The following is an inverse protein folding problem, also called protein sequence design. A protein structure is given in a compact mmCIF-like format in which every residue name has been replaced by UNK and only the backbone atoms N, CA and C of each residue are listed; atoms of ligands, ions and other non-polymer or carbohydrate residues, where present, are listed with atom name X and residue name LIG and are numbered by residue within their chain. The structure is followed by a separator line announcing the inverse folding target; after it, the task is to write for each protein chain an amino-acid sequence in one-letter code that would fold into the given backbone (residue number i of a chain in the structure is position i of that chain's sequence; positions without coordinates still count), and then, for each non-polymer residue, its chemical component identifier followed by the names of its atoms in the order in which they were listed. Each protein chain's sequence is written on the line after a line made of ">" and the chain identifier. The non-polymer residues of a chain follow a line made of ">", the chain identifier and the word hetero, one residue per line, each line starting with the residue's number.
data_IF_548928643461
#
_entry.id   IF_548928643461
#
_cell.length_a   1.000
_cell.length_b   1.000
_cell.length_c   1.000
_cell.angle_alpha   90.00
_cell.angle_beta   90.00
_cell.angle_gamma   90.00
#
_symmetry.space_group_name_H-M   'P 1'
#
loop_
_entity.id
_entity.type
_entity.pdbx_description
1 polymer ?
#
# COMPACT_ATOMS: atom_id res chain seq x y z
N UNK A 1 -8.73 25.94 -60.42
CA UNK A 1 -8.12 26.24 -59.42
C UNK A 1 -7.91 24.39 -58.97
N UNK A 2 -6.45 23.65 -59.05
CA UNK A 2 -6.06 22.46 -58.67
C UNK A 2 -5.83 22.40 -57.03
N UNK A 3 -6.35 21.63 -56.04
CA UNK A 3 -6.37 21.48 -54.74
C UNK A 3 -5.58 19.93 -54.65
N UNK A 4 -3.86 20.21 -54.11
CA UNK A 4 -3.16 19.00 -54.25
C UNK A 4 -3.30 18.18 -53.31
N UNK A 5 -4.00 17.15 -52.88
CA UNK A 5 -4.01 16.33 -51.88
C UNK A 5 -2.53 16.03 -51.09
N UNK A 6 -2.70 16.69 -50.22
CA UNK A 6 -1.11 16.52 -49.38
C UNK A 6 -0.86 15.36 -49.25
N UNK A 7 0.62 15.06 -49.77
CA UNK A 7 1.19 13.44 -49.80
C UNK A 7 1.14 12.57 -48.23
N UNK A 8 1.22 13.74 -46.68
CA UNK A 8 1.01 13.50 -45.56
C UNK A 8 -0.45 12.35 -46.04
N UNK A 9 -1.71 12.80 -46.51
CA UNK A 9 -3.14 12.04 -46.77
C UNK A 9 -2.84 10.44 -47.43
N UNK A 10 -2.04 10.71 -48.00
CA UNK A 10 -1.54 9.30 -48.70
C UNK A 10 -0.73 8.18 -47.53
N UNK A 11 0.13 8.90 -46.79
CA UNK A 11 0.65 8.23 -45.94
C UNK A 11 0.21 7.59 -44.83
N UNK A 12 -0.86 8.56 -44.32
CA UNK A 12 -1.72 8.31 -43.52
C UNK A 12 -2.63 7.07 -43.81
N UNK A 13 -3.05 6.60 -45.31
CA UNK A 13 -4.15 6.07 -45.36
C UNK A 13 -3.13 4.47 -46.13
N UNK A 14 -1.81 4.47 -46.39
CA UNK A 14 -0.95 3.49 -46.77
C UNK A 14 -0.68 2.49 -45.34
N UNK A 15 -0.59 3.04 -43.98
CA UNK A 15 -0.22 3.02 -42.81
C UNK A 15 -1.12 1.53 -41.99
N UNK A 16 -2.28 2.58 -42.23
CA UNK A 16 -3.85 2.41 -41.91
C UNK A 16 -4.06 0.53 -42.54
N UNK A 17 -4.04 0.75 -44.27
CA UNK A 17 -3.84 -0.55 -44.49
C UNK A 17 -2.75 -1.62 -44.72
N UNK A 18 -1.74 -1.16 -44.08
CA UNK A 18 -0.62 -2.27 -43.57
C UNK A 18 -1.50 -2.89 -42.14
N UNK A 19 -2.10 -1.95 -41.08
CA UNK A 19 -2.56 -2.48 -39.72
C UNK A 19 -3.72 -3.63 -40.19
N UNK A 20 -4.39 -3.43 -41.48
CA UNK A 20 -5.75 -4.00 -41.22
C UNK A 20 -5.48 -4.98 -42.71
N UNK A 21 -4.66 -5.62 -42.02
CA UNK A 21 -4.66 -7.47 -42.42
C UNK A 21 -5.83 -7.93 -41.85
N UNK A 22 -6.70 -8.98 -42.36
CA UNK A 22 -7.09 -9.57 -41.87
C UNK A 22 -6.66 -10.73 -41.60
N UNK A 23 -5.88 -10.71 -40.17
CA UNK A 23 -5.04 -11.44 -39.22
C UNK A 23 -5.92 -12.74 -39.54
N UNK A 24 -5.90 -13.67 -40.53
CA UNK A 24 -6.12 -14.99 -40.38
C UNK A 24 -6.11 -15.48 -38.94
N UNK A 25 -7.21 -15.33 -38.32
CA UNK A 25 -7.20 -15.65 -36.89
C UNK A 25 -7.44 -17.40 -36.63
N UNK A 26 -6.63 -17.99 -36.91
CA UNK A 26 -6.47 -19.65 -36.03
C UNK A 26 -7.54 -19.26 -35.28
N UNK A 27 -8.37 -20.24 -35.56
CA UNK A 27 -9.65 -20.07 -34.32
C UNK A 27 -8.64 -20.33 -33.30
N UNK A 28 -9.30 -19.25 -32.36
CA UNK A 28 -8.23 -19.24 -31.35
C UNK A 28 -8.82 -20.22 -30.35
N UNK A 29 -8.63 -21.63 -29.59
CA UNK A 29 -9.07 -22.18 -28.77
C UNK A 29 -10.01 -21.97 -28.25
N UNK A 30 -11.18 -22.24 -27.87
CA UNK A 30 -12.60 -21.59 -27.44
C UNK A 30 -12.23 -21.42 -26.02
N UNK A 31 -12.64 -20.76 -25.21
CA UNK A 31 -11.91 -20.79 -23.94
C UNK A 31 -12.97 -22.10 -23.02
N UNK A 32 -12.19 -22.83 -22.62
CA UNK A 32 -13.10 -23.91 -21.74
C UNK A 32 -13.41 -23.25 -20.55
N UNK A 33 -14.99 -23.12 -20.49
CA UNK A 33 -15.21 -22.69 -19.43
C UNK A 33 -15.40 -23.33 -17.81
N UNK A 34 -14.71 -23.63 -17.03
CA UNK A 34 -14.36 -24.92 -16.40
C UNK A 34 -15.32 -25.15 -15.18
N UNK A 35 -15.58 -26.54 -15.26
CA UNK A 35 -17.09 -26.76 -14.55
C UNK A 35 -17.15 -26.77 -13.72
N UNK A 36 -17.09 -25.56 -12.67
CA UNK A 36 -17.30 -25.37 -11.52
C UNK A 36 -18.78 -25.41 -10.74
N UNK A 37 -18.60 -26.36 -9.25
CA UNK A 37 -19.66 -26.70 -8.63
C UNK A 37 -20.38 -25.55 -8.16
N UNK A 38 -21.63 -25.29 -7.68
CA UNK A 38 -22.05 -23.79 -6.92
C UNK A 38 -21.53 -24.26 -5.69
N UNK A 39 -21.01 -24.78 -4.85
CA UNK A 39 -20.46 -24.72 -3.60
C UNK A 39 -18.37 -24.36 -3.83
N UNK A 40 -18.35 -24.62 -5.30
CA UNK A 40 -16.79 -24.18 -5.31
C UNK A 40 -16.79 -22.30 -5.56
N UNK A 41 -18.08 -22.15 -6.28
CA UNK A 41 -18.63 -20.73 -6.66
C UNK A 41 -18.72 -20.07 -5.38
N UNK A 42 -19.60 -20.82 -4.44
CA UNK A 42 -19.23 -20.23 -3.24
C UNK A 42 -18.46 -20.01 -2.12
N UNK A 43 -17.39 -20.85 -2.39
CA UNK A 43 -16.12 -20.53 -1.46
C UNK A 43 -15.17 -19.45 -2.33
N UNK A 44 -15.37 -19.28 -3.96
CA UNK A 44 -14.20 -18.40 -4.52
C UNK A 44 -15.07 -16.93 -4.11
N UNK A 45 -16.34 -16.71 -3.94
CA UNK A 45 -16.91 -15.43 -3.33
C UNK A 45 -16.60 -15.32 -2.39
N UNK A 46 -16.29 -16.58 -0.94
CA UNK A 46 -16.28 -16.27 0.48
C UNK A 46 -14.91 -15.60 0.44
N UNK A 47 -13.94 -16.13 -0.26
CA UNK A 47 -12.80 -16.42 -0.25
C UNK A 47 -12.18 -14.89 -1.16
N UNK A 48 -12.76 -14.29 -2.29
CA UNK A 48 -13.09 -12.70 -1.96
C UNK A 48 -13.04 -11.64 -1.40
N UNK A 49 -14.48 -12.18 -0.39
CA UNK A 49 -14.73 -10.98 0.28
C UNK A 49 -14.16 -10.86 1.82
N UNK A 50 -13.43 -12.13 2.08
CA UNK A 50 -12.17 -11.68 2.81
C UNK A 50 -11.38 -11.23 2.74
N UNK A 51 -10.56 -11.48 1.01
CA UNK A 51 -9.54 -10.65 0.93
C UNK A 51 -10.09 -9.07 0.56
N UNK A 52 -10.91 -8.68 0.20
CA UNK A 52 -11.41 -7.39 0.28
C UNK A 52 -11.18 -7.01 1.49
N UNK A 53 -11.85 -7.31 2.58
CA UNK A 53 -11.84 -6.73 3.64
C UNK A 53 -10.48 -6.90 4.46
N UNK A 54 -9.35 -7.87 4.16
CA UNK A 54 -8.43 -7.87 4.30
C UNK A 54 -7.56 -6.26 3.38
N UNK A 55 -7.32 -6.04 2.47
CA UNK A 55 -6.95 -5.07 1.52
C UNK A 55 -7.28 -3.92 2.18
N UNK A 56 -8.98 -3.62 2.39
CA UNK A 56 -9.40 -2.19 2.81
C UNK A 56 -8.94 -2.19 4.28
N UNK A 57 -9.09 -3.32 5.42
CA UNK A 57 -7.93 -3.44 6.85
C UNK A 57 -6.47 -2.93 6.48
N UNK A 58 -5.74 -3.31 5.46
CA UNK A 58 -4.37 -2.82 5.17
C UNK A 58 -4.40 -1.03 4.70
N UNK A 59 -5.39 -0.90 3.68
CA UNK A 59 -5.45 0.19 3.46
C UNK A 59 -5.24 1.78 4.95
N UNK A 60 -6.39 1.13 5.50
CA UNK A 60 -6.90 1.71 6.48
C UNK A 60 -5.71 2.18 7.45
N UNK A 61 -4.95 1.01 7.52
CA UNK A 61 -3.86 0.83 8.62
C UNK A 61 -2.79 1.92 8.07
N UNK A 62 -2.18 1.66 6.45
CA UNK A 62 -1.42 2.81 6.03
C UNK A 62 -1.57 3.81 6.19
N UNK A 63 -2.91 4.43 5.56
CA UNK A 63 -3.84 5.77 5.74
C UNK A 63 -3.28 6.67 7.43
N UNK A 64 -3.42 5.82 8.30
CA UNK A 64 -3.89 6.00 9.56
C UNK A 64 -2.04 6.28 10.30
N UNK A 65 -0.75 5.35 9.39
CA UNK A 65 0.30 5.22 9.91
C UNK A 65 0.92 6.82 9.03
N UNK A 66 0.34 6.57 7.56
CA UNK A 66 0.75 8.17 6.95
C UNK A 66 0.54 9.33 7.79
N UNK A 67 -0.72 9.31 8.95
CA UNK A 67 -1.21 10.12 9.61
C UNK A 67 -0.22 10.43 10.95
N UNK A 68 -0.18 9.29 11.50
CA UNK A 68 0.87 9.25 12.42
C UNK A 68 2.11 10.10 12.16
N UNK A 69 2.69 9.70 11.29
CA UNK A 69 4.08 10.08 11.17
C UNK A 69 3.66 11.60 10.62
N UNK A 70 2.61 11.86 9.76
CA UNK A 70 2.54 13.57 9.62
C UNK A 70 2.46 14.38 10.53
N UNK A 71 1.59 13.75 11.89
CA UNK A 71 1.08 14.11 13.08
C UNK A 71 2.59 14.76 14.51
N UNK A 72 3.61 13.74 14.33
CA UNK A 72 4.40 13.62 14.48
C UNK A 72 5.45 14.48 14.05
N UNK A 73 5.72 14.57 12.70
CA UNK A 73 6.67 15.08 12.01
C UNK A 73 6.30 16.84 12.89
N UNK A 74 5.08 17.46 12.82
CA UNK A 74 4.32 18.60 13.14
C UNK A 74 4.30 18.57 14.72
N UNK A 75 4.48 18.12 15.64
CA UNK A 75 4.47 18.08 16.99
C UNK A 75 2.98 17.66 17.26
N UNK A 76 2.25 17.69 16.58
CA UNK A 76 0.98 17.79 16.87
C UNK A 76 0.79 16.54 17.91
N UNK A 77 1.41 15.40 17.79
CA UNK A 77 0.86 14.06 18.64
C UNK A 77 2.20 13.79 18.86
N UNK A 78 2.26 13.00 20.40
CA UNK A 78 3.25 12.46 20.80
C UNK A 78 3.67 11.35 20.89
N UNK A 79 4.88 10.65 20.69
CA UNK A 79 4.65 9.30 20.33
C UNK A 79 3.89 8.27 20.72
N UNK A 80 3.86 8.48 22.61
CA UNK A 80 2.92 7.60 23.15
C UNK A 80 1.38 7.62 22.35
N UNK A 81 0.84 8.63 22.11
CA UNK A 81 -0.01 9.23 21.61
C UNK A 81 -0.41 8.12 19.91
N UNK A 82 0.77 8.55 19.18
CA UNK A 82 0.74 7.59 17.80
C UNK A 82 0.98 6.52 18.19
N UNK A 83 1.29 5.65 18.95
CA UNK A 83 1.35 4.16 19.11
C UNK A 83 -0.10 3.53 19.91
N UNK A 84 -0.63 4.59 20.58
CA UNK A 84 -1.99 4.20 21.43
C UNK A 84 -2.83 4.24 19.92
N UNK A 85 -3.05 5.01 19.24
CA UNK A 85 -3.84 5.00 17.97
C UNK A 85 -3.54 3.89 17.21
N UNK A 86 -2.44 3.44 16.69
CA UNK A 86 -2.03 2.09 15.57
C UNK A 86 -2.07 0.95 16.94
N UNK A 87 -1.83 0.89 17.84
CA UNK A 87 -1.80 -0.68 18.56
C UNK A 87 -3.24 -1.18 18.17
N UNK A 88 -4.28 -0.94 18.32
CA UNK A 88 -5.39 -1.75 18.05
C UNK A 88 -5.69 -2.49 16.49
N UNK A 89 -5.33 -1.01 15.59
CA UNK A 89 -4.89 -1.21 14.13
C UNK A 89 -3.89 -2.85 13.60
N UNK A 90 -3.02 -2.44 14.19
CA UNK A 90 -1.78 -3.08 14.53
C UNK A 90 -2.19 -4.72 14.82
N UNK A 91 -2.71 -4.64 16.08
CA UNK A 91 -3.28 -5.94 16.36
C UNK A 91 -3.49 -6.94 15.46
N UNK A 92 -4.90 -5.88 14.27
CA UNK A 92 -5.41 -6.72 13.31
C UNK A 92 -5.11 -6.77 11.94
N UNK A 93 -3.31 -6.62 12.23
CA UNK A 93 -2.86 -6.55 10.78
C UNK A 93 -1.12 -7.47 10.61
N UNK A 94 -1.54 -9.01 10.54
CA UNK A 94 -0.37 -9.62 10.96
C UNK A 94 0.97 -9.36 10.34
N UNK A 95 0.89 -9.20 9.33
CA UNK A 95 2.08 -8.66 8.30
C UNK A 95 2.95 -7.83 9.70
N UNK A 96 2.28 -6.74 9.61
CA UNK A 96 3.12 -5.99 10.61
C UNK A 96 3.25 -6.24 12.05
N UNK A 97 2.23 -7.39 12.64
CA UNK A 97 2.74 -8.28 13.97
C UNK A 97 4.21 -8.41 13.14
N UNK A 98 3.98 -9.73 11.88
CA UNK A 98 4.85 -10.38 11.67
C UNK A 98 6.48 -9.44 11.71
N UNK A 99 6.56 -8.53 11.75
CA UNK A 99 8.15 -7.77 11.40
C UNK A 99 8.46 -6.94 12.86
N UNK A 100 7.38 -7.15 14.00
CA UNK A 100 7.51 -6.82 15.39
C UNK A 100 7.81 -8.27 15.45
N UNK A 101 8.46 -9.36 15.37
CA UNK A 101 8.70 -10.46 16.00
C UNK A 101 8.33 -11.53 16.99
N UNK A 102 7.16 -11.84 16.87
CA UNK A 102 6.63 -12.50 18.17
C UNK A 102 6.22 -11.64 19.79
N UNK A 103 5.16 -11.37 19.06
CA UNK A 103 4.45 -10.63 20.59
C UNK A 103 3.59 -12.06 21.44
N UNK A 104 3.10 -11.91 22.61
CA UNK A 104 2.61 -11.93 23.31
C UNK A 104 2.07 -10.18 23.99
N UNK A 105 0.45 -10.54 23.76
CA UNK A 105 -0.44 -9.39 23.91
C UNK A 105 -0.57 -8.15 25.00
N UNK A 106 0.80 -8.01 25.58
CA UNK A 106 0.97 -7.12 26.88
C UNK A 106 1.18 -5.82 26.42
N UNK A 107 1.11 -5.50 27.09
CA UNK A 107 1.82 -3.75 27.35
C UNK A 107 3.10 -3.36 27.15
N UNK A 108 3.98 -4.18 27.09
CA UNK A 108 4.98 -4.32 26.39
C UNK A 108 4.34 -4.09 24.58
N UNK A 109 3.80 -4.02 24.06
CA UNK A 109 3.51 -3.95 22.60
C UNK A 109 3.57 -2.43 22.28
N UNK A 110 3.02 -1.60 23.20
CA UNK A 110 2.81 0.13 22.87
C UNK A 110 4.43 0.55 22.74
N UNK A 111 5.85 0.31 23.82
CA UNK A 111 6.94 0.81 23.39
C UNK A 111 7.36 0.32 21.73
N UNK A 112 7.11 -1.16 21.89
CA UNK A 112 7.36 -1.69 20.56
C UNK A 112 7.04 -0.98 19.50
N UNK A 113 5.58 -0.69 19.21
CA UNK A 113 4.52 -0.04 18.19
C UNK A 113 5.50 1.73 18.20
N UNK A 114 5.67 2.11 19.48
CA UNK A 114 6.44 3.47 18.81
C UNK A 114 7.73 3.28 18.43
N UNK A 115 8.79 2.17 18.75
CA UNK A 115 9.66 2.36 18.39
C UNK A 115 10.06 1.94 16.76
N UNK A 116 9.07 0.88 16.37
CA UNK A 116 8.73 0.65 14.91
C UNK A 116 8.54 1.72 14.08
N UNK A 117 7.95 2.87 14.74
CA UNK A 117 7.32 4.15 14.05
C UNK A 117 8.42 5.15 14.11
N UNK A 118 8.82 4.97 14.59
CA UNK A 118 10.45 5.66 15.10
C UNK A 118 11.47 5.14 13.81
N UNK A 119 11.08 3.61 13.58
CA UNK A 119 13.03 3.10 12.42
C UNK A 119 11.87 3.39 10.66
N UNK A 120 10.74 3.39 11.06
CA UNK A 120 9.85 4.39 10.13
C UNK A 120 10.13 5.40 9.76
N UNK A 121 10.41 6.70 10.39
CA UNK A 121 10.50 8.04 10.12
C UNK A 121 11.62 8.19 10.16
N UNK A 122 13.21 7.19 10.57
CA UNK A 122 13.87 7.25 10.49
C UNK A 122 14.48 7.28 8.51
N UNK A 123 13.79 6.14 8.38
CA UNK A 123 14.15 5.64 7.02
C UNK A 123 13.55 6.77 5.86
N UNK A 124 12.05 7.14 6.41
CA UNK A 124 12.09 8.55 5.29
C UNK A 124 12.56 9.81 5.55
N UNK A 125 13.41 9.69 6.71
CA UNK A 125 14.40 11.09 6.61
C UNK A 125 15.46 10.61 5.48
N UNK A 126 16.41 9.30 5.81
CA UNK A 126 17.13 9.24 4.70
C UNK A 126 16.70 9.49 3.65
N UNK A 127 15.30 8.89 3.11
CA UNK A 127 15.31 9.05 1.90
C UNK A 127 14.23 10.60 1.27
N UNK A 128 15.35 11.76 2.31
CA UNK A 128 15.10 13.06 1.48
C UNK A 128 13.97 13.98 2.24
N UNK A 129 13.57 13.57 3.78
CA UNK A 129 13.08 14.91 4.24
C UNK A 129 13.90 16.12 5.13
N UNK A 130 14.37 16.93 4.72
CA UNK A 130 15.15 18.13 5.28
C UNK A 130 15.33 18.22 6.60
N UNK A 131 16.89 18.75 6.97
CA UNK A 131 17.50 18.66 8.31
C UNK A 131 16.34 18.90 9.86
N UNK A 132 15.57 19.79 9.70
CA UNK A 132 14.37 20.25 10.65
C UNK A 132 13.63 18.59 11.25
N UNK A 133 14.35 18.11 10.17
CA UNK A 133 13.75 16.06 10.77
C UNK A 133 14.69 15.18 12.27
N UNK A 134 15.99 16.27 11.93
CA UNK A 134 17.26 15.46 12.81
C UNK A 134 16.56 15.26 14.44
N UNK A 135 16.12 16.53 14.74
CA UNK A 135 15.71 17.14 16.54
C UNK A 135 14.65 16.12 16.63
N UNK A 136 13.45 16.45 15.91
CA UNK A 136 12.23 15.88 16.21
C UNK A 136 12.57 14.44 16.15
N UNK A 137 13.39 13.60 15.52
CA UNK A 137 13.66 12.11 16.01
C UNK A 137 14.53 12.32 17.43
N UNK A 138 15.55 13.12 17.61
CA UNK A 138 16.11 12.93 19.01
C UNK A 138 14.93 13.26 20.11
N UNK A 139 14.03 14.02 19.91
CA UNK A 139 12.72 13.99 20.95
C UNK A 139 12.20 12.68 21.13
N UNK A 140 11.60 12.24 19.63
CA UNK A 140 11.15 11.13 19.77
C UNK A 140 11.47 10.07 20.34
N UNK A 141 13.07 9.79 20.56
CA UNK A 141 13.31 9.09 21.19
C UNK A 141 13.98 9.21 22.48
N UNK A 142 14.27 10.38 22.51
CA UNK A 142 13.82 10.63 24.43
C UNK A 142 12.31 10.32 24.89
N UNK A 143 11.02 10.59 24.25
CA UNK A 143 9.99 10.25 24.02
C UNK A 143 10.02 8.69 24.77
N UNK A 144 10.39 7.94 23.75
CA UNK A 144 10.62 5.80 23.74
C UNK A 144 11.01 6.06 24.88
N UNK A 145 12.20 6.53 25.84
CA UNK A 145 12.44 6.49 27.00
C UNK A 145 11.74 6.70 28.15
N UNK A 146 10.40 7.53 28.30
CA UNK A 146 10.18 7.89 28.98
C UNK A 146 8.40 6.77 28.74
N UNK A 147 8.16 6.09 27.76
CA UNK A 147 7.65 4.82 28.43
C UNK A 147 7.93 3.86 29.05
N UNK A 148 7.10 3.16 29.13
CA UNK A 148 6.88 1.79 29.84
C UNK A 148 8.11 0.69 29.10
N UNK A 149 8.88 0.30 30.05
CA UNK A 149 10.12 -0.84 29.08
C UNK A 149 9.00 -1.88 29.34
N UNK A 150 9.31 -2.68 27.72
CA UNK A 150 8.49 -3.77 27.44
C UNK A 150 8.95 -4.91 28.66
#
# INVERSE_FOLDING_TARGET
>A
MRAGIPLALLFVAGLVALFWQPLASDPLPRPRIPDYSLEEIKEVYRKQERLEAEVQHALFFHAELERAKTALWTGKWTLAQAAETLLPLALNHPRYLSSLRQLSLERSDLRRIARNLLDHLSVDLENGRPQASSEILIELECQLDTLPPA
#
